data_IF_827083498709
#
_entry.id   IF_827083498709
#
_cell.length_a   1.000
_cell.length_b   1.000
_cell.length_c   1.000
_cell.angle_alpha   90.00
_cell.angle_beta   90.00
_cell.angle_gamma   90.00
#
_symmetry.space_group_name_H-M   'P 1'
#
loop_
_entity.id
_entity.type
_entity.pdbx_description
1 polymer ?
#
# COMPACT_ATOMS: atom_id res chain seq x y z
N UNK A 1 3.21 0.06 11.71
CA UNK A 1 2.88 -0.90 10.31
C UNK A 1 4.09 -1.50 9.87
N UNK A 2 3.53 -2.93 9.87
CA UNK A 2 4.83 -3.45 10.00
C UNK A 2 3.91 -5.21 9.61
N UNK A 3 4.71 -5.27 8.60
CA UNK A 3 4.95 -6.45 7.55
C UNK A 3 4.83 -7.73 8.34
N UNK A 4 4.11 -8.86 8.18
CA UNK A 4 4.24 -9.99 8.54
C UNK A 4 4.14 -10.93 7.54
N UNK A 5 5.65 -11.80 7.51
CA UNK A 5 5.60 -12.85 6.47
C UNK A 5 4.14 -14.09 6.87
N UNK A 6 3.30 -14.17 5.92
CA UNK A 6 2.24 -14.89 5.92
C UNK A 6 2.58 -16.51 5.18
N UNK A 7 2.34 -17.49 5.61
CA UNK A 7 1.92 -18.74 5.10
C UNK A 7 0.70 -19.47 5.61
N UNK A 8 0.53 -20.68 5.60
CA UNK A 8 -0.65 -21.80 5.36
C UNK A 8 -1.00 -22.12 6.90
N UNK A 9 -0.32 -21.45 7.85
CA UNK A 9 -0.16 -22.10 9.36
C UNK A 9 -0.22 -20.54 10.16
N UNK A 10 -0.38 -19.47 9.52
CA UNK A 10 -0.25 -17.90 9.78
C UNK A 10 -1.71 -17.60 10.50
N UNK A 11 -1.93 -17.94 11.75
CA UNK A 11 -2.99 -17.24 12.70
C UNK A 11 -3.22 -15.54 12.60
N UNK A 12 -4.49 -15.28 12.50
CA UNK A 12 -5.26 -14.17 12.34
C UNK A 12 -6.01 -13.82 13.22
N UNK A 13 -5.92 -12.33 14.15
CA UNK A 13 -6.69 -11.41 14.72
C UNK A 13 -7.73 -10.37 14.28
N UNK A 14 -9.07 -10.67 14.50
CA UNK A 14 -9.82 -9.54 13.62
C UNK A 14 -9.68 -8.21 13.85
N UNK A 15 -9.14 -7.35 13.43
CA UNK A 15 -8.83 -5.80 13.49
C UNK A 15 -10.38 -5.80 13.99
N UNK A 16 -10.46 -3.73 14.66
CA UNK A 16 -11.93 -3.40 15.10
C UNK A 16 -12.35 -3.24 13.91
N UNK A 17 -11.89 -2.78 12.64
CA UNK A 17 -12.74 -2.46 11.48
C UNK A 17 -13.07 -3.70 10.57
N UNK A 18 -12.85 -4.80 11.15
CA UNK A 18 -13.36 -6.10 10.91
C UNK A 18 -12.16 -6.63 9.98
N UNK A 19 -11.47 -6.62 9.50
CA UNK A 19 -10.40 -7.07 8.96
C UNK A 19 -9.80 -7.98 9.91
N UNK A 20 -9.00 -9.13 8.72
CA UNK A 20 -8.23 -10.09 9.21
C UNK A 20 -6.68 -9.57 9.57
N UNK A 21 -6.18 -9.54 10.34
CA UNK A 21 -4.35 -9.07 10.41
C UNK A 21 -3.31 -10.30 10.98
N UNK A 22 -2.59 -10.64 10.26
CA UNK A 22 -2.15 -11.96 10.85
C UNK A 22 -1.03 -11.60 11.84
N UNK A 23 -1.04 -12.68 13.01
CA UNK A 23 0.00 -12.19 13.83
C UNK A 23 0.74 -12.86 14.10
N UNK A 24 2.59 -12.36 14.54
CA UNK A 24 3.81 -12.67 14.29
C UNK A 24 4.68 -11.57 14.19
N UNK A 25 6.04 -11.89 14.19
CA UNK A 25 6.89 -11.02 14.51
C UNK A 25 7.06 -9.73 12.94
N UNK A 26 7.16 -8.68 13.16
CA UNK A 26 7.36 -8.13 12.34
C UNK A 26 8.76 -8.42 11.52
N UNK A 27 8.40 -8.16 10.09
CA UNK A 27 9.43 -8.72 8.90
C UNK A 27 10.27 -7.20 9.03
N UNK A 28 11.43 -7.26 9.36
CA UNK A 28 12.69 -6.62 9.85
C UNK A 28 13.36 -6.17 8.26
N UNK A 29 13.57 -7.28 7.25
CA UNK A 29 15.19 -7.17 6.86
C UNK A 29 14.17 -6.33 4.98
N UNK A 30 13.90 -4.92 4.98
CA UNK A 30 13.48 -4.24 3.93
C UNK A 30 14.00 -4.74 2.44
N UNK A 31 15.10 -4.96 2.38
CA UNK A 31 16.02 -5.39 1.27
C UNK A 31 15.49 -6.52 0.53
N UNK A 32 15.43 -7.39 1.48
CA UNK A 32 14.48 -8.50 0.97
C UNK A 32 13.77 -8.59 0.06
N UNK A 33 12.74 -7.08 0.09
CA UNK A 33 11.31 -7.31 -0.57
C UNK A 33 11.67 -6.70 -2.01
N UNK A 34 11.50 -7.76 -3.10
CA UNK A 34 11.76 -7.25 -4.47
C UNK A 34 10.26 -6.17 -4.63
N UNK A 35 9.07 -6.24 -4.14
CA UNK A 35 8.20 -5.92 -4.78
C UNK A 35 7.03 -5.38 -3.56
N UNK A 36 6.64 -4.23 -4.19
CA UNK A 36 5.63 -3.99 -3.21
C UNK A 36 3.99 -3.57 -3.86
N UNK A 37 3.67 -4.22 -3.83
CA UNK A 37 1.49 -3.88 -4.11
C UNK A 37 1.16 -2.30 -3.21
N UNK A 38 0.82 -1.65 -3.54
CA UNK A 38 0.68 -0.28 -3.23
C UNK A 38 -0.83 -0.21 -3.08
N UNK A 39 -2.44 -0.37 -2.00
CA UNK A 39 -3.64 0.17 -2.73
C UNK A 39 -3.92 1.70 -1.96
N UNK A 40 -4.66 2.00 -3.16
CA UNK A 40 -5.11 3.36 -2.78
C UNK A 40 -6.82 3.23 -3.39
N UNK A 41 -7.17 4.95 -2.95
CA UNK A 41 -8.89 4.49 -3.31
C UNK A 41 -8.46 5.69 -5.09
N UNK A 42 -7.48 5.96 -5.71
CA UNK A 42 -7.00 6.39 -6.82
C UNK A 42 -6.04 6.66 -7.42
N UNK A 43 -5.23 6.43 -8.27
CA UNK A 43 -4.08 6.83 -9.19
C UNK A 43 -3.77 7.18 -9.97
N UNK A 44 -3.32 8.57 -10.10
CA UNK A 44 -2.54 9.29 -11.05
C UNK A 44 -1.47 8.11 -12.00
N UNK A 45 -1.45 8.84 -12.95
CA UNK A 45 -0.55 8.61 -14.25
C UNK A 45 0.67 8.91 -13.92
N UNK A 46 0.85 10.30 -13.16
CA UNK A 46 2.41 10.67 -12.62
C UNK A 46 2.87 9.86 -11.14
N UNK A 47 2.14 8.52 -10.97
CA UNK A 47 2.68 7.93 -9.72
C UNK A 47 2.29 8.49 -8.19
N UNK A 48 1.76 9.60 -8.34
CA UNK A 48 0.19 10.19 -7.17
C UNK A 48 -0.87 9.26 -6.99
N UNK A 49 -0.75 8.65 -5.65
CA UNK A 49 -2.42 8.32 -5.00
C UNK A 49 -3.27 8.81 -4.34
N UNK A 50 -4.46 8.51 -4.29
CA UNK A 50 -5.42 9.15 -3.19
C UNK A 50 -5.51 7.81 -2.44
N UNK A 51 -4.55 7.33 -1.02
CA UNK A 51 -4.69 6.99 0.48
C UNK A 51 -6.10 6.98 0.62
N UNK A 52 -6.13 6.35 1.75
CA UNK A 52 -7.88 5.71 2.73
C UNK A 52 -7.62 7.13 3.61
N UNK A 53 -6.46 7.67 3.65
CA UNK A 53 -6.39 9.23 4.78
C UNK A 53 -5.71 8.95 6.46
N UNK A 54 -5.29 7.72 6.67
CA UNK A 54 -4.15 6.82 7.23
C UNK A 54 -2.77 7.22 7.39
N UNK A 55 -2.50 7.55 6.77
CA UNK A 55 -1.01 7.77 5.79
C UNK A 55 0.05 7.12 6.59
N UNK A 56 -0.26 5.70 6.41
CA UNK A 56 0.66 4.23 6.80
C UNK A 56 1.66 4.24 5.80
N UNK A 57 0.91 4.14 4.69
CA UNK A 57 2.16 3.74 3.07
C UNK A 57 2.63 5.24 3.11
N UNK A 58 2.23 6.61 3.19
CA UNK A 58 3.06 7.57 3.17
C UNK A 58 4.14 7.44 4.34
N UNK A 59 4.32 7.08 5.22
CA UNK A 59 5.62 7.04 6.51
C UNK A 59 5.96 5.69 5.93
N UNK A 60 5.42 4.91 5.13
CA UNK A 60 6.26 3.12 4.85
C UNK A 60 6.93 3.08 3.79
N UNK A 61 6.29 3.38 2.87
CA UNK A 61 6.94 3.65 1.76
C UNK A 61 8.26 4.00 1.12
N UNK A 62 8.75 5.34 1.23
CA UNK A 62 10.67 5.70 1.34
C UNK A 62 11.19 4.65 3.08
N UNK A 63 10.67 3.37 3.45
CA UNK A 63 11.72 3.08 4.04
C UNK A 63 12.03 1.77 2.69
N UNK A 64 11.38 1.27 1.97
CA UNK A 64 11.82 0.10 1.18
C UNK A 64 12.21 0.95 -0.62
N UNK A 65 13.34 0.28 -0.87
CA UNK A 65 14.10 0.45 -2.04
C UNK A 65 13.07 -0.48 -3.15
N UNK A 66 12.63 -1.80 -3.31
CA UNK A 66 11.71 -2.37 -3.93
C UNK A 66 10.71 -1.36 -5.02
N UNK A 67 10.70 -1.82 -6.19
CA UNK A 67 9.27 -1.07 -7.15
C UNK A 67 8.22 -1.47 -6.39
N UNK A 68 7.54 -0.30 -6.67
CA UNK A 68 6.15 -0.10 -6.30
C UNK A 68 4.71 0.01 -6.91
N UNK A 69 4.28 -0.83 -6.89
CA UNK A 69 2.71 -0.73 -7.79
C UNK A 69 1.62 -0.75 -7.32
N UNK A 70 0.99 0.43 -7.99
CA UNK A 70 -0.53 0.91 -7.37
C UNK A 70 -1.32 -0.32 -8.30
N UNK A 71 -2.20 -0.77 -7.32
CA UNK A 71 -3.35 -1.85 -7.77
C UNK A 71 -4.77 -1.29 -7.70
N UNK A 72 -5.00 -1.04 -8.51
CA UNK A 72 -6.89 -0.44 -9.01
C UNK A 72 -7.58 -0.35 -9.73
N UNK A 73 -8.64 -0.15 -9.94
CA UNK A 73 -9.71 -0.74 -11.05
C UNK A 73 -9.49 0.82 -12.23
N UNK A 74 -10.18 0.51 -13.42
CA UNK A 74 -9.41 1.35 -14.37
C UNK A 74 -10.56 3.19 -14.34
N UNK A 75 -11.66 2.44 -13.44
CA UNK A 75 -12.34 4.13 -13.26
C UNK A 75 -11.43 4.83 -12.15
N UNK A 76 -10.68 4.43 -11.73
CA UNK A 76 -9.93 4.74 -10.36
C UNK A 76 -8.96 6.03 -11.08
N UNK A 77 -8.06 4.65 -12.13
CA UNK A 77 -6.99 5.78 -12.83
C UNK A 77 -7.21 7.06 -13.64
N UNK A 78 -6.60 7.82 -12.78
CA UNK A 78 -6.68 9.43 -13.01
C UNK A 78 -5.25 9.41 -14.31
N UNK A 79 -5.45 10.15 -15.35
CA UNK A 79 -4.58 10.93 -16.78
C UNK A 79 -5.37 12.45 -16.81
N UNK A 80 -4.37 12.77 -17.88
CA UNK A 80 -4.44 14.13 -18.21
C UNK A 80 -6.12 14.57 -18.87
N UNK A 81 -6.95 13.36 -19.49
CA UNK A 81 -8.20 13.38 -19.65
C UNK A 81 -9.54 13.71 -18.37
N UNK A 82 -8.98 12.91 -17.09
CA UNK A 82 -10.27 12.41 -16.53
C UNK A 82 -9.97 13.14 -15.22
N UNK A 83 -8.71 13.77 -15.17
CA UNK A 83 -8.76 14.28 -13.41
C UNK A 83 -7.08 14.28 -13.37
N UNK A 84 -6.79 15.46 -11.93
CA UNK A 84 -5.47 14.86 -11.48
C UNK A 84 -6.09 15.15 -10.30
N UNK A 85 -5.07 14.78 -9.26
CA UNK A 85 -4.78 14.53 -7.52
C UNK A 85 -4.36 15.60 -7.25
N UNK A 86 -5.37 16.35 -6.51
CA UNK A 86 -5.24 17.81 -5.73
C UNK A 86 -4.43 17.69 -4.18
N UNK A 87 -4.23 16.32 -3.65
CA UNK A 87 -2.79 16.28 -3.00
C UNK A 87 -1.81 15.05 -3.17
N UNK A 88 -0.78 15.73 -3.22
CA UNK A 88 0.82 15.00 -3.25
C UNK A 88 1.13 14.18 -2.44
N UNK A 89 0.95 12.86 -2.45
CA UNK A 89 1.70 11.52 -1.99
C UNK A 89 1.90 10.55 -3.20
N UNK A 90 3.67 10.47 -3.47
CA UNK A 90 3.82 9.65 -4.43
C UNK A 90 4.08 8.40 -4.07
N UNK A 91 4.18 7.28 -5.08
CA UNK A 91 4.45 6.47 -5.09
C UNK A 91 6.40 6.32 -4.94
#
# INVERSE_FOLDING_TARGET
>A
MDFIQVDEKTDYARHKFGMLEPIGEPFVNLDEIDFVLVPGLAFAEDGQRLGFGGGYYDRWLPKVNAPKVGVTLAANYLNERNGRLNRRITL
#
